data_IF_663233547956
#
_entry.id   IF_663233547956
#
_cell.length_a   1.000
_cell.length_b   1.000
_cell.length_c   1.000
_cell.angle_alpha   90.00
_cell.angle_beta   90.00
_cell.angle_gamma   90.00
#
_symmetry.space_group_name_H-M   'P 1'
#
loop_
_entity.id
_entity.type
_entity.pdbx_description
1 polymer ?
#
# COMPACT_ATOMS: atom_id res chain seq x y z
N UNK A 1 -17.78 -23.78 -13.22
CA UNK A 1 -17.30 -22.57 -12.55
C UNK A 1 -15.72 -22.27 -12.39
N UNK A 2 -14.95 -21.78 -13.17
CA UNK A 2 -13.83 -21.80 -12.74
C UNK A 2 -12.87 -20.77 -11.91
N UNK A 3 -12.74 -21.04 -10.58
CA UNK A 3 -12.16 -20.07 -9.68
C UNK A 3 -10.69 -20.18 -10.47
N UNK A 4 -10.23 -18.65 -10.73
CA UNK A 4 -8.83 -18.20 -10.60
C UNK A 4 -8.66 -18.17 -9.40
N UNK A 5 -7.19 -18.29 -8.94
CA UNK A 5 -6.51 -18.08 -7.77
C UNK A 5 -5.50 -16.97 -8.12
N UNK A 6 -5.74 -15.99 -6.75
CA UNK A 6 -4.80 -15.06 -6.69
C UNK A 6 -3.50 -15.54 -6.76
N UNK A 7 -2.13 -14.85 -7.08
CA UNK A 7 -1.09 -15.67 -6.58
C UNK A 7 -0.96 -14.54 -5.56
N UNK A 8 -0.36 -14.82 -4.12
CA UNK A 8 0.36 -14.39 -3.02
C UNK A 8 1.60 -14.82 -3.40
N UNK A 9 2.51 -13.42 -3.21
CA UNK A 9 3.96 -13.63 -3.04
C UNK A 9 4.40 -14.06 -2.43
N UNK A 10 5.62 -14.79 -1.90
CA UNK A 10 6.08 -15.59 -0.97
C UNK A 10 7.61 -15.57 -1.77
N UNK A 11 8.39 -14.08 -0.73
CA UNK A 11 9.68 -14.14 -1.51
C UNK A 11 10.75 -15.35 -1.30
N UNK A 12 11.13 -15.92 -1.95
CA UNK A 12 12.58 -17.22 -1.52
C UNK A 12 13.51 -16.12 -2.09
N UNK A 13 14.56 -15.86 -1.45
CA UNK A 13 15.92 -15.53 -1.92
C UNK A 13 16.79 -17.10 -2.34
N UNK A 14 17.55 -17.02 -3.44
CA UNK A 14 18.61 -17.53 -4.39
C UNK A 14 19.71 -16.98 -3.91
N UNK A 15 20.69 -18.01 -3.96
CA UNK A 15 21.92 -17.84 -4.59
C UNK A 15 22.52 -18.52 -5.39
N UNK A 16 23.26 -17.59 -6.20
CA UNK A 16 24.25 -17.76 -7.57
C UNK A 16 24.62 -18.53 -7.92
N UNK A 17 25.03 -18.80 -9.58
CA UNK A 17 25.88 -19.73 -10.28
C UNK A 17 26.59 -18.68 -10.95
N UNK A 18 27.60 -19.73 -11.76
CA UNK A 18 28.72 -18.73 -12.31
C UNK A 18 28.59 -18.79 -13.96
N UNK A 19 29.33 -17.96 -14.55
CA UNK A 19 29.82 -18.11 -16.32
C UNK A 19 30.47 -19.52 -16.90
N UNK A 20 30.07 -19.08 -18.08
CA UNK A 20 30.82 -19.59 -19.04
C UNK A 20 30.33 -20.58 -20.13
N UNK A 21 30.37 -19.49 -21.17
CA UNK A 21 31.36 -20.19 -22.97
C UNK A 21 30.46 -19.84 -24.12
N UNK A 22 31.14 -19.11 -25.08
CA UNK A 22 31.22 -19.09 -26.04
C UNK A 22 30.44 -19.93 -27.49
N UNK A 23 29.82 -19.94 -28.27
CA UNK A 23 29.54 -20.75 -29.82
C UNK A 23 28.89 -20.30 -30.76
N UNK A 24 29.40 -19.99 -31.83
CA UNK A 24 28.81 -19.64 -33.14
C UNK A 24 27.45 -19.26 -33.86
N UNK A 25 27.47 -18.46 -35.34
CA UNK A 25 26.89 -17.49 -35.35
C UNK A 25 25.39 -18.22 -36.27
N UNK A 26 24.00 -18.23 -35.53
CA UNK A 26 22.81 -18.67 -36.66
C UNK A 26 22.75 -17.76 -37.38
N UNK A 27 21.60 -18.00 -38.68
CA UNK A 27 21.63 -17.11 -39.88
C UNK A 27 20.24 -16.66 -39.48
N UNK A 28 20.79 -15.46 -40.30
CA UNK A 28 19.52 -14.27 -39.86
C UNK A 28 18.24 -14.57 -40.85
N UNK A 29 17.37 -15.00 -39.99
CA UNK A 29 15.68 -15.16 -40.52
C UNK A 29 15.41 -13.33 -40.26
N UNK A 30 14.71 -13.45 -41.83
CA UNK A 30 13.52 -12.43 -41.92
C UNK A 30 13.06 -12.25 -41.01
N UNK A 31 13.07 -11.42 -39.94
CA UNK A 31 11.90 -10.89 -39.19
C UNK A 31 10.93 -9.66 -39.43
N UNK A 32 9.48 -10.82 -40.02
CA UNK A 32 8.29 -10.16 -39.96
C UNK A 32 8.21 -9.41 -38.94
N UNK A 33 8.04 -8.45 -39.02
CA UNK A 33 7.12 -7.30 -37.38
C UNK A 33 6.30 -8.25 -37.58
N UNK A 34 6.53 -8.29 -36.20
CA UNK A 34 5.25 -8.95 -34.99
C UNK A 34 4.97 -7.76 -34.74
N UNK A 35 3.72 -7.22 -35.31
CA UNK A 35 2.88 -6.16 -34.52
C UNK A 35 3.24 -6.61 -33.18
N UNK A 36 3.80 -5.76 -32.85
CA UNK A 36 3.63 -6.03 -30.69
C UNK A 36 2.22 -5.74 -30.87
N UNK A 37 1.40 -6.90 -30.20
CA UNK A 37 0.64 -6.53 -29.64
C UNK A 37 0.17 -5.43 -28.43
N UNK A 38 -0.91 -4.90 -27.96
CA UNK A 38 -1.01 -3.64 -27.61
C UNK A 38 -0.67 -4.13 -26.13
N UNK A 39 0.07 -3.97 -25.21
CA UNK A 39 0.45 -3.86 -24.32
C UNK A 39 -0.96 -3.53 -23.07
N UNK A 40 -1.72 -4.41 -22.77
CA UNK A 40 -2.84 -4.31 -21.83
C UNK A 40 -1.82 -3.98 -20.75
N UNK A 41 -2.36 -2.77 -20.33
CA UNK A 41 -1.44 -2.07 -18.51
C UNK A 41 -2.06 -2.89 -18.06
N UNK A 42 -1.25 -3.45 -17.08
CA UNK A 42 -2.05 -4.07 -16.10
C UNK A 42 -1.99 -3.14 -14.73
N UNK A 43 -3.62 -2.81 -14.66
CA UNK A 43 -3.80 -2.20 -13.21
C UNK A 43 -3.59 -2.95 -12.06
N UNK A 44 -2.97 -2.44 -11.15
CA UNK A 44 -2.79 -3.00 -9.72
C UNK A 44 -3.27 -1.89 -8.65
N UNK A 45 -4.06 -2.77 -7.34
CA UNK A 45 -4.17 -2.08 -6.30
C UNK A 45 -3.37 -2.48 -5.39
N UNK A 46 -2.83 -1.52 -5.15
CA UNK A 46 -1.70 -2.04 -3.48
C UNK A 46 -3.02 -1.88 -1.83
N UNK A 47 -2.64 -3.33 -1.71
CA UNK A 47 -3.73 -3.35 -0.14
C UNK A 47 -2.91 -3.68 0.61
N UNK A 48 -2.71 -2.76 1.68
CA UNK A 48 -1.97 -3.28 3.16
C UNK A 48 -2.77 -2.83 3.92
N UNK A 49 -2.62 -3.51 5.38
CA UNK A 49 -2.86 -4.02 6.18
C UNK A 49 -1.82 -3.66 7.79
N UNK A 50 -1.96 -2.98 8.70
CA UNK A 50 -1.22 -2.53 9.90
C UNK A 50 0.15 -1.93 9.32
N UNK A 51 1.06 -2.34 9.62
CA UNK A 51 2.46 -2.12 9.14
C UNK A 51 2.80 -2.59 7.47
N UNK A 52 2.25 -3.24 7.00
CA UNK A 52 1.68 -4.18 5.83
C UNK A 52 1.14 -2.31 4.54
N UNK A 53 0.20 -1.90 5.21
CA UNK A 53 -0.48 -0.49 4.74
C UNK A 53 0.76 0.47 4.90
N UNK A 54 1.84 0.61 5.61
CA UNK A 54 2.52 1.52 5.46
C UNK A 54 3.74 0.79 4.52
N UNK A 55 3.82 -0.16 4.79
CA UNK A 55 4.58 -0.43 3.17
C UNK A 55 3.83 -0.60 1.81
N UNK A 56 2.51 -0.98 2.01
CA UNK A 56 1.72 -0.75 0.82
C UNK A 56 2.27 0.98 0.26
N UNK A 57 2.45 2.18 1.54
CA UNK A 57 2.18 3.23 1.00
C UNK A 57 3.44 3.77 0.23
N UNK A 58 4.50 3.00 0.67
CA UNK A 58 6.13 3.14 0.62
C UNK A 58 6.13 2.62 -0.93
N UNK A 59 5.69 1.53 -1.47
CA UNK A 59 5.95 0.82 -2.61
C UNK A 59 5.40 1.56 -3.61
N UNK A 60 3.55 2.17 -3.39
CA UNK A 60 3.05 3.48 -3.63
C UNK A 60 4.31 4.39 -4.14
N UNK A 61 4.82 4.60 -3.21
CA UNK A 61 5.75 6.02 -3.63
C UNK A 61 7.32 5.38 -5.02
N UNK A 62 7.57 4.16 -4.29
CA UNK A 62 8.55 4.02 -5.24
C UNK A 62 7.87 3.69 -6.85
N UNK A 63 6.96 3.01 -6.90
CA UNK A 63 6.09 2.77 -8.55
C UNK A 63 6.23 4.56 -9.03
N UNK A 64 5.45 5.86 -7.80
CA UNK A 64 5.63 6.81 -8.71
C UNK A 64 6.87 7.71 -8.87
N UNK A 65 7.96 7.23 -8.19
CA UNK A 65 9.17 7.70 -8.32
C UNK A 65 10.23 7.00 -9.74
N UNK A 66 9.48 5.71 -9.94
CA UNK A 66 10.02 5.02 -11.15
C UNK A 66 9.23 5.29 -12.11
N UNK A 67 8.01 6.10 -12.15
CA UNK A 67 7.43 5.99 -13.54
C UNK A 67 7.14 5.37 -14.16
N UNK A 68 7.67 5.01 -16.13
CA UNK A 68 7.72 4.12 -16.73
C UNK A 68 8.70 2.85 -16.86
N UNK A 69 9.14 2.91 -15.58
CA UNK A 69 10.33 2.18 -15.45
C UNK A 69 9.38 0.62 -14.95
N UNK A 70 8.29 0.77 -14.64
CA UNK A 70 7.69 -0.27 -14.18
C UNK A 70 6.27 -0.78 -15.19
N UNK A 71 6.74 -0.50 -16.36
CA UNK A 71 5.92 -0.38 -17.60
C UNK A 71 5.59 -2.37 -17.32
N UNK A 72 5.04 -3.05 -17.73
CA UNK A 72 3.31 -2.34 -18.05
C UNK A 72 2.81 -2.21 -16.86
N UNK A 73 2.90 -2.27 -15.43
CA UNK A 73 2.54 -2.31 -14.31
C UNK A 73 2.19 -0.85 -13.68
N UNK A 74 1.15 -0.41 -13.80
CA UNK A 74 0.02 0.85 -13.22
C UNK A 74 -0.41 0.71 -11.73
N UNK A 75 0.25 1.04 -10.61
CA UNK A 75 -0.45 1.14 -9.79
C UNK A 75 -1.69 2.58 -9.54
N UNK A 76 -2.76 1.74 -10.01
CA UNK A 76 -4.64 2.45 -10.23
C UNK A 76 -5.12 2.91 -8.87
N UNK A 77 -4.55 2.67 -7.44
CA UNK A 77 -5.15 2.93 -6.28
C UNK A 77 -4.69 2.10 -5.39
N UNK A 78 -4.89 2.42 -3.94
CA UNK A 78 -4.27 1.83 -2.79
C UNK A 78 -5.34 2.11 -1.78
N UNK A 79 -5.34 1.06 -1.04
CA UNK A 79 -5.70 0.67 0.26
C UNK A 79 -5.40 0.39 1.49
N UNK A 80 -5.32 1.29 2.37
CA UNK A 80 -4.44 1.60 3.25
C UNK A 80 -5.47 1.37 4.74
N UNK A 81 -5.52 -0.47 5.45
CA UNK A 81 -5.77 -0.29 6.53
C UNK A 81 -5.26 -0.02 7.89
N UNK A 82 -6.13 0.75 8.80
CA UNK A 82 -5.33 1.09 9.78
C UNK A 82 -3.71 1.08 9.60
N UNK A 83 -3.47 2.11 9.02
CA UNK A 83 -1.97 1.90 8.75
C UNK A 83 -1.21 2.14 9.71
N UNK A 84 -0.33 1.47 10.14
CA UNK A 84 1.46 1.52 10.78
C UNK A 84 2.05 3.00 10.73
N UNK A 85 1.26 4.47 10.75
CA UNK A 85 2.37 5.27 11.00
C UNK A 85 2.58 5.58 12.20
N UNK A 86 3.73 6.53 12.32
CA UNK A 86 4.09 7.23 13.58
C UNK A 86 4.30 8.46 13.67
N UNK A 87 4.47 9.23 14.49
CA UNK A 87 5.57 10.40 14.90
C UNK A 87 5.68 11.25 15.84
N UNK A 88 6.58 12.01 15.67
CA UNK A 88 7.18 12.34 17.18
C UNK A 88 6.39 13.74 18.19
N UNK A 89 5.20 14.09 16.90
CA UNK A 89 4.16 14.93 17.72
C UNK A 89 3.35 14.14 17.48
N UNK A 90 2.42 13.74 19.21
CA UNK A 90 1.46 13.05 19.18
C UNK A 90 0.53 13.25 19.29
N UNK A 91 -1.00 13.04 18.07
CA UNK A 91 -2.29 12.71 18.11
C UNK A 91 -2.85 12.81 19.01
N UNK A 92 -4.10 13.19 18.89
CA UNK A 92 -5.61 12.76 20.18
C UNK A 92 -5.58 11.50 20.15
N UNK A 93 -5.75 10.67 19.43
CA UNK A 93 -5.48 9.05 19.53
C UNK A 93 -4.69 8.56 20.41
N UNK A 94 -3.38 9.05 19.37
CA UNK A 94 -1.90 8.28 20.53
C UNK A 94 -1.87 9.19 21.87
N UNK A 95 -2.14 9.88 22.16
CA UNK A 95 -2.69 10.63 23.36
C UNK A 95 -3.41 9.26 24.15
N UNK A 96 -4.79 9.54 23.87
CA UNK A 96 -6.17 9.22 24.31
C UNK A 96 -5.99 7.51 24.86
N UNK A 97 -5.19 6.98 23.64
CA UNK A 97 -4.77 5.41 23.71
C UNK A 97 -3.63 4.66 24.51
N UNK A 98 -2.81 5.73 24.83
CA UNK A 98 -1.44 5.51 25.16
C UNK A 98 -1.17 4.48 26.03
N UNK A 99 -2.23 3.48 26.72
CA UNK A 99 -2.55 2.65 27.66
C UNK A 99 -3.56 1.20 27.27
N UNK A 100 -3.81 1.16 26.08
CA UNK A 100 -4.41 0.31 25.99
C UNK A 100 -3.92 -0.62 25.51
N UNK A 101 -5.16 -1.89 25.58
CA UNK A 101 -4.93 -3.27 24.99
C UNK A 101 -4.28 -3.91 24.07
N UNK A 102 -4.31 -3.54 22.95
CA UNK A 102 -4.09 -3.70 21.52
C UNK A 102 -2.45 -3.09 21.07
N UNK A 103 -2.53 -1.77 20.73
CA UNK A 103 -1.06 -1.44 20.31
C UNK A 103 -0.98 -0.25 21.16
N UNK A 104 -0.12 -0.54 22.00
CA UNK A 104 0.48 0.86 22.80
C UNK A 104 1.48 1.82 22.27
N UNK A 105 1.64 2.64 22.96
CA UNK A 105 3.08 3.93 22.01
C UNK A 105 4.29 3.10 22.84
N UNK A 106 4.50 2.02 23.26
CA UNK A 106 6.03 1.54 23.97
C UNK A 106 6.42 0.22 22.65
N UNK A 107 5.25 -0.41 22.62
CA UNK A 107 5.08 -1.58 21.92
C UNK A 107 5.47 -1.13 20.27
N UNK A 108 4.70 -0.14 19.88
CA UNK A 108 4.63 0.70 18.37
C UNK A 108 6.39 1.40 18.41
N UNK A 109 6.71 1.92 19.45
CA UNK A 109 8.17 2.51 19.73
C UNK A 109 8.99 1.53 19.22
N UNK A 110 8.95 0.32 19.84
CA UNK A 110 9.59 -1.06 19.81
C UNK A 110 10.05 -1.40 18.48
N UNK A 111 8.76 -1.36 18.08
CA UNK A 111 8.67 -2.33 16.50
C UNK A 111 9.94 -1.47 15.38
N UNK A 112 9.66 0.08 15.64
CA UNK A 112 10.18 1.01 14.77
C UNK A 112 11.57 0.99 15.18
N UNK A 113 12.43 0.64 16.31
CA UNK A 113 13.52 0.60 16.95
C UNK A 113 13.73 -0.50 16.67
N UNK A 114 13.40 -1.55 16.21
CA UNK A 114 13.98 -2.94 15.65
C UNK A 114 14.29 -2.58 14.39
N UNK A 115 13.40 -1.97 13.38
CA UNK A 115 13.38 -1.90 12.04
C UNK A 115 14.37 -1.28 11.36
N UNK A 116 14.59 -0.05 11.91
CA UNK A 116 15.60 0.78 11.54
C UNK A 116 16.69 0.76 12.45
N UNK A 117 18.26 0.76 11.77
CA UNK A 117 19.44 0.88 11.99
C UNK A 117 19.24 1.96 13.48
N UNK A 118 20.08 1.49 14.64
CA UNK A 118 19.64 2.80 15.72
C UNK A 118 20.44 4.29 15.49
N UNK A 119 21.26 4.31 14.33
CA UNK A 119 21.79 5.78 13.86
C UNK A 119 20.63 6.77 13.23
N UNK A 120 19.58 5.47 12.78
CA UNK A 120 18.31 6.42 11.75
C UNK A 120 17.47 6.42 12.42
N UNK A 121 17.40 6.08 13.42
CA UNK A 121 15.83 5.36 13.90
C UNK A 121 15.48 7.04 14.68
N UNK A 122 14.17 7.33 13.78
CA UNK A 122 13.70 8.52 14.31
C UNK A 122 12.12 8.46 13.94
N UNK A 123 11.08 9.25 14.78
CA UNK A 123 9.82 8.55 15.04
C UNK A 123 9.40 9.65 13.25
N UNK A 124 10.15 10.54 13.38
CA UNK A 124 9.91 11.17 11.84
C UNK A 124 11.30 10.81 11.02
N UNK A 125 11.09 9.48 11.20
CA UNK A 125 11.85 8.70 9.70
C UNK A 125 11.10 8.53 8.43
N UNK A 126 11.54 9.33 7.22
CA UNK A 126 10.32 8.71 6.01
C UNK A 126 9.63 7.57 5.89
N UNK A 127 10.28 6.39 6.56
CA UNK A 127 9.26 5.12 6.49
C UNK A 127 8.22 5.52 7.76
N UNK A 128 8.85 5.59 8.49
CA UNK A 128 7.29 5.78 9.65
C UNK A 128 6.42 6.57 9.78
N UNK A 129 7.38 7.88 9.63
CA UNK A 129 5.90 9.22 9.55
C UNK A 129 5.39 9.36 7.82
N UNK A 130 4.09 9.23 7.69
CA UNK A 130 4.19 10.00 6.27
C UNK A 130 3.94 11.37 6.03
N UNK A 131 4.01 12.51 6.68
CA UNK A 131 3.89 13.68 6.89
C UNK A 131 4.70 14.24 7.09
N UNK A 132 6.12 13.77 6.89
CA UNK A 132 7.14 14.49 7.13
C UNK A 132 7.41 15.58 5.79
N UNK A 133 8.07 16.63 6.05
CA UNK A 133 8.36 17.66 5.30
C UNK A 133 9.44 17.06 4.29
N UNK A 134 9.15 17.21 3.03
CA UNK A 134 10.23 17.17 1.62
C UNK A 134 10.13 15.32 1.44
N UNK A 135 9.41 14.42 2.23
CA UNK A 135 9.36 13.16 1.36
C UNK A 135 8.64 13.11 0.18
N UNK A 136 9.54 12.84 -0.60
CA UNK A 136 9.30 12.91 -2.12
C UNK A 136 7.98 11.24 -2.21
N UNK A 137 7.87 11.15 -3.37
CA UNK A 137 6.95 12.06 -4.42
C UNK A 137 6.32 13.32 -3.66
N UNK A 138 5.76 14.26 -4.26
CA UNK A 138 4.86 15.16 -3.75
C UNK A 138 3.50 14.59 -3.99
N UNK A 139 2.29 15.13 -2.76
CA UNK A 139 1.11 13.97 -2.31
C UNK A 139 0.24 14.28 -3.89
N UNK A 140 0.08 14.99 -4.33
CA UNK A 140 -0.41 14.99 -5.26
C UNK A 140 -0.16 13.44 -6.71
N UNK A 141 0.88 13.12 -6.67
CA UNK A 141 1.53 12.54 -7.38
C UNK A 141 0.74 10.87 -7.22
N UNK A 142 0.39 10.99 -5.80
CA UNK A 142 0.19 9.50 -5.18
C UNK A 142 -1.39 9.17 -5.73
N UNK A 143 -1.24 7.71 -5.71
CA UNK A 143 -2.62 7.05 -6.16
C UNK A 143 -3.59 7.42 -5.51
N UNK A 144 -4.90 7.51 -5.87
CA UNK A 144 -5.83 7.56 -5.10
C UNK A 144 -5.88 6.44 -3.84
N UNK A 145 -6.50 6.76 -2.71
CA UNK A 145 -5.88 6.04 -1.66
C UNK A 145 -7.50 5.77 -1.12
N UNK A 146 -7.57 4.14 -0.53
CA UNK A 146 -8.72 4.21 0.70
C UNK A 146 -8.13 4.38 1.96
N UNK A 147 -8.23 5.26 3.30
CA UNK A 147 -7.85 4.66 3.89
C UNK A 147 -9.19 4.14 4.99
N UNK A 148 -8.52 3.44 5.84
CA UNK A 148 -9.85 2.50 6.52
C UNK A 148 -8.89 2.68 8.19
N UNK A 149 -10.13 2.99 9.34
CA UNK A 149 -9.72 3.56 10.66
C UNK A 149 -10.73 2.79 11.19
N UNK A 150 -10.09 2.59 12.94
CA UNK A 150 -11.01 1.85 13.78
C UNK A 150 -10.89 3.38 14.69
N UNK A 151 -11.67 3.10 15.19
CA UNK A 151 -12.58 3.97 16.97
C UNK A 151 -11.40 3.93 17.81
N UNK A 152 -11.47 2.57 18.22
CA UNK A 152 -10.49 2.42 19.58
C UNK A 152 -9.13 1.64 18.74
N UNK A 153 -8.24 2.80 17.87
CA UNK A 153 -6.83 2.32 16.80
C UNK A 153 -5.95 3.61 17.50
N UNK A 154 -4.85 3.35 18.74
CA UNK A 154 -3.85 4.62 18.56
C UNK A 154 -3.24 5.21 17.42
N UNK A 155 -3.26 4.60 16.10
CA UNK A 155 -2.70 5.02 15.27
C UNK A 155 -4.31 6.11 14.28
N UNK A 156 -5.20 5.76 14.90
CA UNK A 156 -5.69 6.51 13.64
C UNK A 156 -5.87 8.11 13.34
N UNK A 157 -6.07 8.82 14.33
CA UNK A 157 -5.45 10.38 13.94
C UNK A 157 -4.84 9.95 12.85
N UNK A 158 -3.86 9.76 12.38
CA UNK A 158 -2.23 10.03 12.31
C UNK A 158 -3.09 9.55 10.53
N UNK A 159 -3.57 8.75 10.62
CA UNK A 159 -3.98 8.09 9.47
C UNK A 159 -5.03 8.77 8.88
N UNK A 160 -6.01 9.19 9.66
CA UNK A 160 -7.01 10.37 9.11
C UNK A 160 -6.03 11.93 8.21
N UNK A 161 -5.07 12.18 9.38
CA UNK A 161 -4.55 13.31 9.10
C UNK A 161 -3.55 12.86 7.68
N UNK A 162 -3.07 11.78 7.01
CA UNK A 162 -2.31 11.36 6.25
C UNK A 162 -3.47 11.85 4.72
N UNK A 163 -4.69 11.37 4.92
CA UNK A 163 -5.47 11.45 4.35
C UNK A 163 -6.14 12.71 4.08
N UNK A 164 -6.05 13.71 4.90
CA UNK A 164 -6.83 15.27 4.95
C UNK A 164 -5.28 15.45 3.70
N UNK A 165 -4.46 15.40 4.04
CA UNK A 165 -3.62 15.95 3.34
C UNK A 165 -3.22 15.56 2.00
N UNK A 166 -3.77 14.30 1.28
CA UNK A 166 -3.49 13.82 -0.10
C UNK A 166 -4.84 14.81 -0.57
N UNK A 167 -5.73 14.97 0.04
CA UNK A 167 -7.24 15.86 0.01
C UNK A 167 -7.23 16.88 -0.20
N UNK A 168 -6.76 17.74 0.83
CA UNK A 168 -5.92 19.10 0.20
C UNK A 168 -5.17 19.12 -1.23
N UNK A 169 -4.53 18.37 -1.86
CA UNK A 169 -4.06 18.28 -3.21
C UNK A 169 -4.99 17.91 -4.05
N UNK A 170 -6.04 17.02 -3.66
CA UNK A 170 -6.90 16.93 -4.46
C UNK A 170 -6.68 15.67 -5.59
N UNK A 171 -5.70 14.53 -4.49
CA UNK A 171 -5.90 13.51 -4.51
C UNK A 171 -7.43 12.85 -4.06
N UNK A 172 -8.31 11.76 -4.50
CA UNK A 172 -9.48 11.21 -4.26
C UNK A 172 -9.06 10.08 -2.81
N UNK A 173 -9.02 10.22 -2.12
CA UNK A 173 -8.44 10.01 -0.31
C UNK A 173 -9.74 9.88 0.24
N UNK A 174 -10.76 9.19 0.32
CA UNK A 174 -11.86 9.27 1.48
C UNK A 174 -11.06 8.10 2.78
N UNK A 175 -11.82 8.40 3.84
CA UNK A 175 -11.54 7.63 5.15
C UNK A 175 -12.85 6.85 5.34
N UNK A 176 -13.09 5.75 5.89
CA UNK A 176 -13.44 4.93 6.25
C UNK A 176 -13.61 4.99 7.65
N UNK A 177 -14.21 5.42 8.97
CA UNK A 177 -14.52 5.13 10.38
C UNK A 177 -15.18 4.09 10.40
N UNK A 178 -14.59 2.89 11.48
CA UNK A 178 -15.65 1.98 11.48
C UNK A 178 -15.43 2.32 13.07
N UNK A 179 -16.96 2.94 13.58
CA UNK A 179 -17.49 2.30 15.30
C UNK A 179 -16.95 1.49 15.73
N UNK A 180 -16.93 1.71 17.56
CA UNK A 180 -16.77 0.09 18.33
C UNK A 180 -15.72 -0.43 17.71
N UNK A 181 -14.64 -0.38 16.73
CA UNK A 181 -13.67 -0.84 16.33
C UNK A 181 -12.31 -1.06 16.65
N UNK A 182 -11.82 -2.42 16.89
CA UNK A 182 -10.04 -1.92 17.40
C UNK A 182 -9.52 -1.99 16.13
N UNK A 183 -8.00 -1.88 16.17
CA UNK A 183 -6.90 -2.38 15.43
C UNK A 183 -7.27 -3.58 14.72
N UNK A 184 -7.17 -4.32 13.90
CA UNK A 184 -7.53 -5.76 12.86
C UNK A 184 -8.52 -5.86 12.85
N UNK A 185 -9.61 -5.22 13.42
CA UNK A 185 -10.81 -5.95 13.40
C UNK A 185 -11.68 -6.50 12.41
N UNK A 186 -10.83 -6.49 11.15
CA UNK A 186 -11.35 -6.72 9.31
C UNK A 186 -10.16 -7.77 8.97
N UNK A 187 -9.39 -8.46 10.15
CA UNK A 187 -8.34 -9.26 9.93
C UNK A 187 -7.99 -10.71 10.67
N UNK A 188 -8.48 -10.11 11.86
CA UNK A 188 -8.49 -11.22 12.79
C UNK A 188 -9.21 -11.96 12.69
N UNK A 189 -9.23 -13.38 12.91
CA UNK A 189 -10.10 -14.69 12.63
C UNK A 189 -11.42 -14.69 13.13
N UNK A 190 -10.85 -14.28 14.83
CA UNK A 190 -11.81 -14.14 15.68
C UNK A 190 -12.91 -12.66 15.08
N UNK A 191 -12.39 -11.94 14.60
CA UNK A 191 -13.44 -10.91 14.34
C UNK A 191 -14.06 -10.53 12.88
N UNK A 192 -13.80 -11.57 12.09
CA UNK A 192 -14.28 -11.42 10.53
C UNK A 192 -15.86 -12.00 10.42
N UNK A 193 -16.54 -12.51 11.35
CA UNK A 193 -17.59 -12.66 11.03
C UNK A 193 -18.33 -11.80 11.49
N UNK A 194 -17.87 -10.48 12.26
CA UNK A 194 -18.63 -9.36 13.23
C UNK A 194 -19.08 -8.41 11.51
N UNK A 195 -20.25 -7.63 11.85
CA UNK A 195 -20.58 -6.77 10.72
C UNK A 195 -19.80 -5.82 10.26
N UNK A 196 -18.41 -5.35 10.83
CA UNK A 196 -18.24 -4.23 10.79
C UNK A 196 -16.73 -4.92 9.45
N UNK A 197 -16.32 -6.33 10.16
CA UNK A 197 -15.62 -6.57 9.13
C UNK A 197 -16.23 -7.16 7.45
N UNK A 198 -17.32 -7.43 7.38
CA UNK A 198 -17.87 -8.12 6.08
C UNK A 198 -18.51 -6.35 5.27
N UNK A 199 -18.63 -5.23 6.29
CA UNK A 199 -18.51 -4.25 5.53
C UNK A 199 -17.58 -3.33 5.04
N UNK A 200 -16.69 -3.64 5.81
CA UNK A 200 -15.29 -3.16 5.44
C UNK A 200 -14.33 -4.05 4.15
N UNK A 201 -14.63 -5.27 4.20
CA UNK A 201 -14.79 -5.98 2.95
C UNK A 201 -15.70 -6.00 1.51
N UNK A 202 -16.61 -5.36 2.11
CA UNK A 202 -17.34 -5.07 0.57
C UNK A 202 -17.46 -3.58 0.38
N UNK A 203 -17.00 -2.77 1.19
CA UNK A 203 -16.29 -0.96 1.11
C UNK A 203 -14.85 -1.66 0.42
N UNK A 204 -13.84 -1.82 0.47
CA UNK A 204 -13.02 -2.03 -0.12
C UNK A 204 -13.40 -2.71 -1.79
N UNK A 205 -14.21 -3.82 -1.46
CA UNK A 205 -14.61 -4.38 -2.81
C UNK A 205 -15.24 -3.56 -4.04
N UNK A 206 -15.77 -2.51 -3.78
CA UNK A 206 -16.42 -1.36 -4.38
C UNK A 206 -15.11 -0.44 -4.46
N UNK A 207 -14.31 -0.21 -3.77
CA UNK A 207 -13.00 0.64 -4.08
C UNK A 207 -11.94 0.21 -5.17
N UNK A 208 -11.73 -1.38 -5.36
CA UNK A 208 -11.11 -1.85 -6.25
C UNK A 208 -11.93 -2.16 -7.58
N UNK A 209 -13.17 -1.94 -7.41
CA UNK A 209 -13.62 -2.20 -8.84
C UNK A 209 -13.94 -0.76 -9.23
N UNK A 210 -14.01 0.10 -8.66
CA UNK A 210 -13.95 1.75 -9.07
C UNK A 210 -12.97 1.70 -9.87
N UNK A 211 -11.24 1.57 -9.42
CA UNK A 211 -10.42 1.55 -10.42
C UNK A 211 -9.72 0.71 -10.83
N UNK A 212 -10.07 -0.59 -10.94
CA UNK A 212 -9.92 -1.54 -11.62
C UNK A 212 -10.81 -1.38 -12.94
N UNK A 213 -12.10 -1.22 -12.61
CA UNK A 213 -13.29 -1.01 -14.10
C UNK A 213 -12.74 0.68 -14.95
N UNK A 214 -12.29 1.44 -14.20
CA UNK A 214 -12.47 2.88 -14.96
C UNK A 214 -11.49 3.15 -16.14
N UNK A 215 -10.44 1.85 -16.62
CA UNK A 215 -9.54 2.14 -17.22
C UNK A 215 -9.15 1.06 -18.19
N UNK A 216 -10.69 0.14 -18.05
CA UNK A 216 -10.75 -0.83 -18.89
C UNK A 216 -11.64 0.02 -20.67
N UNK A 217 -11.87 1.24 -20.46
CA UNK A 217 -12.45 1.96 -21.59
C UNK A 217 -11.64 3.00 -22.10
N UNK A 218 -10.52 3.04 -22.02
CA UNK A 218 -10.35 4.04 -22.79
C UNK A 218 -9.11 3.52 -24.02
N UNK A 219 -9.52 3.80 -24.75
CA UNK A 219 -9.27 3.53 -26.77
C UNK A 219 -9.30 2.27 -27.28
N UNK A 220 -10.30 2.41 -27.92
CA UNK A 220 -10.97 1.31 -29.24
C UNK A 220 -11.62 2.23 -29.31
N UNK A 221 -10.82 3.62 -30.56
CA UNK A 221 -11.22 4.44 -31.85
C UNK A 221 -10.38 4.70 -32.65
#
# INVERSE_FOLDING_TARGET
MRRRLIPVLEDKASPRSPVGRQGAPRPRARRRGVASLPRSHAGCVLLGVSCGANIADFVARKAVEAGKLIDPVKVVAQVLMYPFFIGSNPTHSEVKLANTYFYDKSLCVLAWKLFLPEREFSLDHPAANPLVPGRGPPLKCMPPTLTVVAEHDWMRDRAIAYSEELRKVNVDAPVLEYKDAVHEFATLDMLLKTPQAQACADDIAIWVKKYISIRGHEFSY
#
